data_IF_997988372913
#
_entry.id   IF_997988372913
#
_cell.length_a   1.000
_cell.length_b   1.000
_cell.length_c   1.000
_cell.angle_alpha   90.00
_cell.angle_beta   90.00
_cell.angle_gamma   90.00
#
_symmetry.space_group_name_H-M   'P 1'
#
loop_
_entity.id
_entity.type
_entity.pdbx_description
1 polymer ?
#
# COMPACT_ATOMS: atom_id res chain seq x y z
N UNK A 1 59.53 -63.23 29.47
CA UNK A 1 58.03 -63.27 29.12
C UNK A 1 57.36 -62.08 30.22
N UNK A 2 58.18 -60.99 30.81
CA UNK A 2 57.71 -59.90 31.31
C UNK A 2 56.83 -58.63 30.90
N UNK A 3 57.15 -58.37 29.33
CA UNK A 3 56.53 -57.33 28.96
C UNK A 3 55.45 -57.14 27.86
N UNK A 4 54.83 -58.21 28.35
CA UNK A 4 53.41 -58.04 27.64
C UNK A 4 52.35 -57.86 28.66
N UNK A 5 52.21 -57.84 29.64
CA UNK A 5 50.93 -57.79 31.08
C UNK A 5 51.24 -56.29 30.95
N UNK A 6 52.20 -55.60 31.53
CA UNK A 6 52.09 -54.06 31.60
C UNK A 6 51.94 -53.02 30.65
N UNK A 7 52.18 -53.62 28.70
CA UNK A 7 51.88 -53.03 27.99
C UNK A 7 50.28 -53.39 27.63
N UNK A 8 49.98 -54.39 27.96
CA UNK A 8 48.34 -54.94 27.78
C UNK A 8 47.90 -53.89 29.01
N UNK A 9 48.13 -53.87 30.47
CA UNK A 9 46.88 -53.20 31.15
C UNK A 9 47.54 -51.29 31.12
N UNK A 10 48.25 -51.37 30.47
CA UNK A 10 48.74 -49.66 30.10
C UNK A 10 47.48 -49.25 28.70
N UNK A 11 47.65 -50.70 27.80
CA UNK A 11 46.38 -50.66 26.76
C UNK A 11 44.93 -50.46 27.14
N UNK A 12 44.75 -51.23 27.83
CA UNK A 12 43.56 -51.17 28.87
C UNK A 12 42.89 -50.17 29.50
N UNK A 13 43.78 -49.26 30.15
CA UNK A 13 43.77 -48.07 31.23
C UNK A 13 43.40 -47.18 29.66
N UNK A 14 44.53 -47.10 28.90
CA UNK A 14 44.48 -45.89 27.98
C UNK A 14 43.25 -46.43 26.96
N UNK A 15 42.69 -47.07 26.74
CA UNK A 15 41.31 -47.69 26.28
C UNK A 15 40.03 -47.18 26.97
N UNK A 16 40.24 -47.30 28.32
CA UNK A 16 39.09 -47.25 29.44
C UNK A 16 39.00 -45.15 29.21
N UNK A 17 40.10 -44.57 29.68
CA UNK A 17 40.09 -43.55 29.31
C UNK A 17 39.71 -42.65 28.01
N UNK A 18 39.78 -42.90 26.78
CA UNK A 18 39.43 -42.66 25.55
C UNK A 18 37.73 -43.13 25.50
N UNK A 19 37.17 -44.23 26.19
CA UNK A 19 35.89 -44.14 26.31
C UNK A 19 35.63 -43.32 26.70
N UNK A 20 36.17 -43.23 28.07
CA UNK A 20 35.76 -42.12 29.35
C UNK A 20 35.23 -40.79 28.56
N UNK A 21 36.32 -40.18 27.98
CA UNK A 21 36.28 -39.39 27.23
C UNK A 21 35.43 -38.58 26.28
N UNK A 22 35.21 -39.99 25.44
CA UNK A 22 34.33 -40.25 24.46
C UNK A 22 32.51 -39.85 25.13
N UNK A 23 32.57 -40.62 26.56
CA UNK A 23 30.95 -40.52 26.78
C UNK A 23 30.84 -39.11 27.46
N UNK A 24 32.01 -38.38 27.93
CA UNK A 24 31.75 -36.93 28.69
C UNK A 24 31.48 -36.06 27.39
N UNK A 25 32.40 -36.30 26.35
CA UNK A 25 31.94 -35.13 25.02
C UNK A 25 30.41 -35.52 24.66
N UNK A 26 30.44 -36.73 24.20
CA UNK A 26 28.34 -37.32 23.98
C UNK A 26 27.64 -36.48 24.89
N UNK A 27 28.12 -36.77 26.47
CA UNK A 27 26.96 -36.06 27.49
C UNK A 27 27.08 -34.43 27.23
N UNK A 28 28.09 -33.87 27.15
CA UNK A 28 28.10 -32.07 26.85
C UNK A 28 27.21 -32.03 25.62
N UNK A 29 27.36 -32.70 24.85
CA UNK A 29 26.26 -32.13 23.03
C UNK A 29 25.20 -32.71 23.37
N UNK A 30 24.60 -33.52 24.19
CA UNK A 30 23.17 -33.60 24.66
C UNK A 30 23.16 -32.80 25.50
N UNK A 31 23.29 -32.23 26.49
CA UNK A 31 23.35 -31.04 27.34
C UNK A 31 23.27 -29.79 26.71
N UNK A 32 23.80 -29.52 25.88
CA UNK A 32 24.00 -28.40 24.65
C UNK A 32 22.61 -28.83 24.06
N UNK A 33 22.11 -30.01 23.60
CA UNK A 33 21.07 -30.00 22.30
C UNK A 33 20.09 -29.77 23.33
N UNK A 34 19.87 -30.39 24.19
CA UNK A 34 18.96 -30.05 25.35
C UNK A 34 17.97 -28.65 25.50
N UNK A 35 19.85 -27.64 26.10
CA UNK A 35 19.63 -26.36 26.56
C UNK A 35 19.13 -25.72 25.21
N UNK A 36 19.49 -25.62 23.97
CA UNK A 36 19.04 -25.30 22.88
C UNK A 36 17.53 -25.35 22.49
N UNK A 37 17.73 -26.96 22.78
CA UNK A 37 16.36 -27.28 22.08
C UNK A 37 16.35 -27.47 20.31
N UNK A 38 17.69 -27.61 20.22
CA UNK A 38 17.96 -28.07 18.49
C UNK A 38 18.68 -29.47 18.54
N UNK A 39 18.50 -29.99 17.85
CA UNK A 39 19.07 -31.45 17.64
C UNK A 39 20.67 -30.74 16.82
N UNK A 40 20.40 -30.00 15.77
CA UNK A 40 21.98 -29.65 14.99
C UNK A 40 22.29 -28.24 15.99
N UNK A 41 23.43 -28.78 15.97
CA UNK A 41 24.15 -27.34 16.92
C UNK A 41 25.06 -26.48 15.85
N UNK A 42 26.27 -27.28 15.42
CA UNK A 42 27.05 -26.83 14.38
C UNK A 42 26.88 -27.44 13.31
N UNK A 43 27.04 -26.62 12.06
CA UNK A 43 26.51 -27.08 10.75
C UNK A 43 27.81 -28.30 10.32
N UNK A 44 28.85 -27.87 11.11
CA UNK A 44 29.96 -29.28 11.49
C UNK A 44 29.62 -30.57 11.58
N UNK A 45 28.79 -30.63 12.57
CA UNK A 45 28.19 -32.04 13.04
C UNK A 45 27.47 -33.10 12.22
N UNK A 46 26.43 -31.97 11.59
CA UNK A 46 25.26 -32.56 10.40
C UNK A 46 25.35 -31.86 9.13
N UNK A 47 26.13 -32.00 8.44
CA UNK A 47 26.55 -31.16 6.76
C UNK A 47 25.22 -31.29 6.36
N UNK A 48 24.54 -32.40 6.06
CA UNK A 48 23.27 -32.64 4.77
C UNK A 48 22.28 -31.97 6.03
N UNK A 49 22.03 -31.89 7.04
CA UNK A 49 20.76 -31.26 8.13
C UNK A 49 21.04 -29.74 8.05
N UNK A 50 22.63 -29.60 8.10
CA UNK A 50 22.79 -27.76 8.28
C UNK A 50 22.63 -27.34 6.55
N UNK A 51 22.69 -28.20 5.73
CA UNK A 51 22.19 -27.35 4.57
C UNK A 51 20.94 -27.32 3.92
N UNK A 52 20.01 -28.05 4.70
CA UNK A 52 18.56 -28.29 4.60
C UNK A 52 18.10 -27.03 5.44
N UNK A 53 18.88 -26.86 6.96
CA UNK A 53 17.95 -25.72 7.51
C UNK A 53 18.35 -24.52 6.81
N UNK A 54 19.49 -24.55 6.25
CA UNK A 54 19.84 -22.73 5.48
C UNK A 54 19.17 -23.00 4.71
N UNK A 55 18.80 -23.46 3.82
CA UNK A 55 17.51 -23.70 2.30
C UNK A 55 16.37 -23.13 3.31
N UNK A 56 15.90 -24.15 4.62
CA UNK A 56 14.89 -23.68 4.86
C UNK A 56 14.75 -22.37 5.78
N UNK A 57 15.85 -22.00 6.45
CA UNK A 57 15.98 -20.68 6.52
C UNK A 57 16.01 -19.65 5.81
N UNK A 58 16.50 -19.39 4.40
CA UNK A 58 16.34 -18.77 3.36
C UNK A 58 14.61 -18.35 2.65
N UNK A 59 13.98 -19.74 3.19
CA UNK A 59 12.98 -19.49 2.12
C UNK A 59 12.05 -18.65 3.32
N UNK A 60 12.28 -18.89 4.87
CA UNK A 60 11.62 -18.60 5.61
C UNK A 60 12.13 -16.80 5.68
N UNK A 61 12.99 -16.50 5.31
CA UNK A 61 13.39 -15.27 4.89
C UNK A 61 12.53 -14.55 3.87
N UNK A 62 12.78 -14.76 2.99
CA UNK A 62 11.86 -14.74 1.59
C UNK A 62 10.16 -14.27 1.89
N UNK A 63 9.47 -15.82 2.56
CA UNK A 63 8.46 -15.10 3.14
C UNK A 63 7.94 -14.01 4.08
N UNK A 64 8.89 -13.90 5.08
CA UNK A 64 9.10 -12.61 5.65
C UNK A 64 9.17 -11.53 5.29
N UNK A 65 10.21 -11.07 3.82
CA UNK A 65 10.08 -10.02 3.36
C UNK A 65 8.53 -10.12 2.27
N UNK A 66 8.23 -10.89 2.22
CA UNK A 66 6.82 -10.77 0.98
C UNK A 66 5.74 -10.15 2.53
N UNK A 67 6.06 -10.57 3.75
CA UNK A 67 4.62 -10.30 4.43
C UNK A 67 5.15 -8.62 4.80
N UNK A 68 6.25 -8.29 5.15
CA UNK A 68 6.31 -6.84 5.40
C UNK A 68 6.18 -5.96 4.04
N UNK A 69 6.62 -6.40 2.70
CA UNK A 69 6.13 -5.48 1.56
C UNK A 69 4.19 -5.33 1.64
N UNK A 70 3.50 -6.97 1.55
CA UNK A 70 2.38 -7.01 1.66
C UNK A 70 1.70 -5.86 2.90
N UNK A 71 2.47 -5.94 4.08
CA UNK A 71 1.83 -5.04 5.02
C UNK A 71 2.29 -3.57 4.70
N UNK A 72 3.06 -3.29 3.81
CA UNK A 72 3.02 -1.94 3.91
C UNK A 72 2.10 -1.69 2.11
N UNK A 73 2.00 -2.52 1.67
CA UNK A 73 0.65 -2.49 0.71
C UNK A 73 -0.51 -2.06 1.38
N UNK A 74 -0.90 -3.06 1.86
CA UNK A 74 -2.16 -2.84 2.74
C UNK A 74 -2.24 -1.52 3.98
N UNK A 75 -1.26 -1.16 4.56
CA UNK A 75 -1.56 0.59 4.87
C UNK A 75 -1.43 1.23 3.62
N UNK A 76 -0.93 1.15 2.98
CA UNK A 76 -1.17 2.64 1.91
C UNK A 76 -2.91 2.12 1.45
N UNK A 77 -3.16 1.01 0.67
CA UNK A 77 -4.92 0.78 0.13
C UNK A 77 -5.66 1.40 1.69
N UNK A 78 -5.15 0.52 2.31
CA UNK A 78 -6.38 1.95 4.28
C UNK A 78 -6.31 3.37 3.44
N UNK A 79 -5.07 3.84 3.91
CA UNK A 79 -5.22 5.40 3.04
C UNK A 79 -5.90 5.63 2.00
N UNK A 80 -5.61 4.98 1.10
CA UNK A 80 -6.52 4.97 -0.55
C UNK A 80 -7.89 4.67 -0.16
N UNK A 81 -8.26 4.16 0.47
CA UNK A 81 -9.78 3.81 0.90
C UNK A 81 -10.65 5.18 1.80
N UNK A 82 -10.01 5.66 2.55
CA UNK A 82 -10.25 6.51 3.91
C UNK A 82 -10.58 7.83 2.99
N UNK A 83 -9.04 8.22 2.36
CA UNK A 83 -9.34 8.95 1.53
C UNK A 83 -10.41 8.93 0.40
N UNK A 84 -10.76 8.34 -0.31
CA UNK A 84 -12.13 7.76 -1.18
C UNK A 84 -13.14 7.70 -0.35
N UNK A 85 -13.34 7.41 0.67
CA UNK A 85 -14.71 7.51 1.54
C UNK A 85 -15.07 8.69 1.69
N UNK A 86 -14.31 9.31 2.29
CA UNK A 86 -14.29 11.02 2.15
C UNK A 86 -14.73 11.71 1.34
N UNK A 87 -13.92 11.29 -0.58
CA UNK A 87 -14.36 11.80 -1.29
C UNK A 87 -15.75 11.65 -1.73
N UNK A 88 -16.18 10.67 -1.67
CA UNK A 88 -17.37 10.37 -1.48
C UNK A 88 -18.51 10.71 -0.77
N UNK A 89 -18.32 11.32 0.06
CA UNK A 89 -19.33 11.82 1.34
C UNK A 89 -19.37 13.06 0.84
N UNK A 90 -17.93 14.00 0.04
CA UNK A 90 -17.93 15.16 -0.03
C UNK A 90 -18.55 15.19 -1.42
N UNK A 91 -18.68 14.45 -2.44
CA UNK A 91 -19.37 14.35 -3.47
C UNK A 91 -21.19 14.28 -3.56
N UNK A 92 -21.47 13.01 -2.11
CA UNK A 92 -22.52 13.47 -2.21
C UNK A 92 -23.41 14.40 -1.47
N UNK A 93 -22.24 15.33 -0.89
CA UNK A 93 -22.63 16.75 -0.27
C UNK A 93 -23.33 18.13 -1.66
N UNK A 94 -22.00 18.00 -2.30
CA UNK A 94 -22.04 18.25 -3.89
C UNK A 94 -23.75 18.31 -4.20
N UNK A 95 -23.31 16.78 -4.51
CA UNK A 95 -24.71 16.09 -5.54
C UNK A 95 -25.93 16.90 -4.30
N UNK A 96 -26.27 16.79 -3.25
CA UNK A 96 -27.39 17.50 -2.37
C UNK A 96 -27.28 19.36 -2.90
N UNK A 97 -26.30 19.73 -2.64
CA UNK A 97 -26.21 21.33 -2.98
C UNK A 97 -26.64 21.23 -4.56
N UNK A 98 -26.25 20.49 -5.41
CA UNK A 98 -26.65 20.54 -6.82
C UNK A 98 -28.06 20.70 -7.07
N UNK A 99 -28.70 19.52 -6.12
CA UNK A 99 -30.55 19.50 -6.22
C UNK A 99 -30.87 20.66 -5.92
N UNK A 100 -30.09 21.39 -4.78
CA UNK A 100 -30.80 22.25 -3.81
C UNK A 100 -30.51 23.69 -5.02
N UNK A 101 -29.80 24.31 -5.86
CA UNK A 101 -29.63 24.89 -6.91
C UNK A 101 -30.59 24.53 -7.91
N UNK A 102 -30.85 23.75 -8.41
CA UNK A 102 -32.03 23.50 -9.38
C UNK A 102 -33.26 23.82 -9.25
N UNK A 103 -33.46 23.67 -7.98
CA UNK A 103 -34.85 24.15 -7.17
C UNK A 103 -35.37 25.45 -7.99
N UNK A 104 -36.07 25.86 -8.73
CA UNK A 104 -36.11 27.24 -9.55
C UNK A 104 -37.06 28.67 -8.44
N UNK A 105 -37.10 28.24 -7.04
CA UNK A 105 -37.36 29.05 -6.14
C UNK A 105 -36.33 29.99 -5.69
N UNK A 106 -35.11 29.59 -5.99
CA UNK A 106 -33.48 29.92 -5.13
C UNK A 106 -33.51 31.90 -6.56
N UNK A 107 -33.00 32.65 -5.57
CA UNK A 107 -32.56 33.68 -5.97
C UNK A 107 -30.99 33.77 -6.32
N UNK A 108 -30.49 34.93 -6.85
CA UNK A 108 -28.90 34.70 -7.51
C UNK A 108 -28.32 34.80 -6.19
N UNK A 109 -28.68 35.54 -5.12
CA UNK A 109 -27.68 35.09 -3.56
C UNK A 109 -27.65 34.00 -2.88
N UNK A 110 -28.81 32.78 -3.05
CA UNK A 110 -28.85 31.72 -2.89
C UNK A 110 -27.80 31.08 -3.45
N UNK A 111 -27.92 30.76 -4.76
CA UNK A 111 -26.91 30.50 -6.33
C UNK A 111 -25.20 30.69 -5.50
N UNK A 112 -25.29 32.13 -5.23
CA UNK A 112 -23.65 32.57 -4.78
C UNK A 112 -23.14 31.84 -4.03
N UNK A 113 -24.18 31.33 -2.70
CA UNK A 113 -23.56 30.96 -1.30
C UNK A 113 -23.54 29.95 -1.98
N UNK A 114 -24.52 28.55 -2.47
CA UNK A 114 -24.44 27.19 -2.79
C UNK A 114 -23.16 27.02 -3.57
N UNK A 115 -23.15 28.17 -4.51
CA UNK A 115 -21.41 28.12 -5.47
C UNK A 115 -20.38 27.85 -4.31
N UNK A 116 -20.11 29.20 -3.81
CA UNK A 116 -19.10 29.23 -2.87
C UNK A 116 -18.86 28.14 -1.77
N UNK A 117 -20.15 27.13 -1.08
CA UNK A 117 -19.93 26.12 -0.41
C UNK A 117 -19.40 25.12 -1.46
N UNK A 118 -19.66 24.79 -2.47
CA UNK A 118 -19.44 23.74 -3.51
C UNK A 118 -17.81 24.10 -4.04
N UNK A 119 -17.32 25.65 -3.85
CA UNK A 119 -16.34 25.88 -3.94
C UNK A 119 -14.87 25.33 -2.97
N UNK A 120 -15.72 25.31 -1.69
CA UNK A 120 -15.04 25.05 -0.48
C UNK A 120 -14.65 23.17 -0.56
N UNK A 121 -16.25 22.77 -0.71
CA UNK A 121 -15.74 21.20 -1.24
C UNK A 121 -14.95 20.40 -1.98
N UNK A 122 -14.63 21.33 -3.34
CA UNK A 122 -13.67 21.11 -4.42
C UNK A 122 -12.65 21.03 -4.15
N UNK A 123 -12.25 22.20 -3.37
CA UNK A 123 -10.80 22.27 -2.37
C UNK A 123 -10.55 21.52 -1.78
N UNK A 124 -11.65 20.91 -0.77
CA UNK A 124 -11.37 19.72 0.23
C UNK A 124 -10.86 18.39 -0.80
N UNK A 125 -11.74 18.12 -1.80
CA UNK A 125 -11.37 16.82 -2.59
C UNK A 125 -9.81 16.93 -3.64
N UNK A 126 -9.59 18.31 -3.82
CA UNK A 126 -8.00 18.62 -4.06
C UNK A 126 -7.19 18.05 -2.94
N UNK A 127 -7.66 18.33 -1.59
CA UNK A 127 -6.64 17.82 -0.47
C UNK A 127 -6.99 16.54 -0.31
N UNK A 128 -8.05 16.09 -0.50
CA UNK A 128 -8.33 14.40 -0.21
C UNK A 128 -7.51 13.64 -1.26
N UNK A 129 -7.42 14.22 -2.80
CA UNK A 129 -6.78 13.68 -4.02
C UNK A 129 -4.75 13.96 -3.77
N UNK A 130 -4.44 14.98 -2.84
CA UNK A 130 -3.21 14.94 -2.30
C UNK A 130 -2.97 14.08 -0.84
N UNK A 131 -3.68 13.18 -0.17
CA UNK A 131 -3.33 12.29 0.94
C UNK A 131 -1.77 11.88 0.48
N UNK A 132 -1.54 12.05 1.80
CA UNK A 132 -0.02 11.26 1.98
C UNK A 132 0.06 10.46 2.69
N UNK A 133 0.73 9.27 2.84
CA UNK A 133 1.24 8.21 3.51
C UNK A 133 1.84 8.32 4.97
N UNK A 134 1.91 7.71 5.88
CA UNK A 134 2.87 7.73 7.14
C UNK A 134 4.69 7.91 6.37
N UNK A 135 5.24 7.95 5.52
CA UNK A 135 6.25 8.62 5.03
C UNK A 135 6.39 9.11 3.91
N UNK A 136 5.17 10.01 4.12
CA UNK A 136 4.91 11.49 3.62
C UNK A 136 4.73 11.63 2.09
N UNK A 137 4.65 10.31 1.19
CA UNK A 137 4.67 10.28 0.24
C UNK A 137 2.87 10.45 -0.33
N UNK A 138 2.87 10.84 -1.61
CA UNK A 138 1.40 11.06 -2.03
C UNK A 138 0.97 10.18 -2.64
N UNK A 139 -0.67 9.86 -1.93
CA UNK A 139 -1.00 8.23 -2.48
C UNK A 139 -1.19 8.23 -3.72
N UNK A 140 -1.73 9.27 -4.63
CA UNK A 140 -2.20 9.00 -5.40
C UNK A 140 -1.15 10.26 -6.77
N UNK A 141 0.00 9.92 -6.86
CA UNK A 141 0.55 10.95 -7.52
C UNK A 141 1.61 9.21 -8.53
N UNK A 142 0.91 8.17 -8.51
CA UNK A 142 1.98 7.28 -9.33
C UNK A 142 3.01 6.82 -8.61
N UNK A 143 4.63 7.03 -9.37
CA UNK A 143 5.75 7.22 -8.91
C UNK A 143 6.23 8.48 -8.85
N UNK A 144 5.31 9.49 -9.10
CA UNK A 144 6.19 10.82 -8.20
C UNK A 144 5.63 11.63 -7.02
N UNK A 145 5.99 9.70 -5.98
CA UNK A 145 5.58 10.18 -4.70
C UNK A 145 5.69 11.21 -3.76
N UNK A 146 6.65 12.14 -4.33
CA UNK A 146 7.37 13.88 -3.99
C UNK A 146 6.58 14.82 -4.45
N UNK A 147 5.47 14.38 -5.84
CA UNK A 147 4.72 16.00 -5.86
C UNK A 147 3.63 15.38 -5.72
N UNK A 148 3.04 16.60 -5.63
CA UNK A 148 1.30 16.49 -5.52
C UNK A 148 0.37 15.55 -6.90
N UNK A 149 -0.15 15.31 -6.03
CA UNK A 149 -1.11 14.46 -7.44
C UNK A 149 -2.33 15.63 -8.18
N UNK A 150 -2.59 16.77 -7.49
CA UNK A 150 -3.09 17.40 -8.08
C UNK A 150 -2.89 18.95 -7.62
N UNK A 151 -2.47 19.98 -8.76
CA UNK A 151 -2.53 21.20 -8.02
C UNK A 151 -3.44 22.20 -8.41
N UNK A 152 -3.40 23.33 -8.51
CA UNK A 152 -4.99 24.48 -8.82
C UNK A 152 -3.62 25.40 -9.52
N UNK A 153 -3.91 25.53 -10.42
CA UNK A 153 -3.44 26.36 -11.64
C UNK A 153 -3.98 27.91 -11.13
N UNK A 154 -3.46 28.85 -12.15
CA UNK A 154 -2.71 30.29 -12.05
C UNK A 154 -4.84 30.84 -12.40
N UNK A 155 -5.43 29.89 -12.89
CA UNK A 155 -7.16 30.36 -13.70
C UNK A 155 -7.76 29.77 -12.59
N UNK A 156 -7.24 28.93 -11.81
CA UNK A 156 -8.15 28.04 -10.56
C UNK A 156 -8.54 26.86 -11.26
N UNK A 157 -8.34 26.44 -12.30
CA UNK A 157 -8.44 24.61 -12.81
C UNK A 157 -7.29 24.16 -11.73
N UNK A 158 -7.87 22.68 -11.67
CA UNK A 158 -6.82 21.57 -11.32
C UNK A 158 -6.46 20.57 -12.25
N UNK A 159 -5.15 20.75 -12.44
CA UNK A 159 -4.14 19.89 -13.33
C UNK A 159 -3.81 18.54 -12.41
N UNK A 160 -3.66 17.34 -13.22
CA UNK A 160 -3.00 16.06 -12.59
C UNK A 160 -1.50 16.19 -12.77
N UNK A 161 -0.32 16.50 -11.79
CA UNK A 161 0.82 16.36 -12.00
C UNK A 161 1.67 15.35 -11.46
N UNK A 162 0.79 14.30 -11.39
CA UNK A 162 1.23 12.67 -11.26
C UNK A 162 1.72 11.92 -12.17
N UNK A 163 2.16 10.61 -12.26
CA UNK A 163 2.55 9.95 -13.43
C UNK A 163 1.22 8.71 -13.92
N UNK A 164 1.09 8.48 -14.48
CA UNK A 164 0.44 6.91 -14.87
C UNK A 164 1.05 5.49 -14.29
N UNK A 165 2.00 5.62 -14.08
CA UNK A 165 3.10 4.09 -13.21
C UNK A 165 2.65 3.48 -12.30
N UNK A 166 2.16 2.15 -12.81
CA UNK A 166 1.86 1.10 -11.67
C UNK A 166 3.30 0.28 -11.27
N UNK A 167 3.29 0.53 -10.42
CA UNK A 167 4.56 -0.43 -9.59
C UNK A 167 3.68 -1.37 -9.02
N UNK A 168 4.98 -2.65 -8.93
CA UNK A 168 3.99 -4.12 -8.28
C UNK A 168 5.26 -4.12 -7.18
N UNK A 169 4.75 -4.66 -5.94
CA UNK A 169 5.11 -5.48 -4.98
C UNK A 169 5.14 -6.88 -5.07
N UNK A 170 6.07 -8.12 -5.06
CA UNK A 170 5.72 -8.95 -4.89
C UNK A 170 5.09 -9.57 -3.53
N UNK A 171 4.15 -10.78 -4.17
CA UNK A 171 3.05 -11.12 -2.87
C UNK A 171 3.35 -12.62 -2.66
N UNK A 172 4.25 -13.08 -3.17
CA UNK A 172 5.00 -14.48 -3.04
C UNK A 172 5.38 -15.48 -4.31
N UNK A 173 5.75 -16.44 -4.38
CA UNK A 173 6.00 -16.92 -5.58
C UNK A 173 5.52 -16.29 -6.64
N UNK A 174 6.14 -15.98 -7.97
CA UNK A 174 5.35 -15.02 -9.13
C UNK A 174 4.10 -14.47 -9.19
N UNK A 175 3.63 -14.13 -7.50
CA UNK A 175 2.97 -13.03 -7.26
C UNK A 175 3.10 -11.69 -7.09
N UNK A 176 2.66 -10.69 -7.68
CA UNK A 176 2.38 -9.43 -7.48
C UNK A 176 1.28 -8.69 -7.29
N UNK A 177 1.39 -7.81 -6.65
CA UNK A 177 0.47 -6.71 -6.58
C UNK A 177 0.54 -5.24 -6.57
N UNK A 178 -0.79 -4.69 -7.13
CA UNK A 178 -0.18 -3.13 -7.67
C UNK A 178 -0.17 -2.54 -6.24
N UNK A 179 1.07 -1.33 -6.56
CA UNK A 179 1.62 -0.32 -5.01
C UNK A 179 0.66 0.94 -5.17
N UNK A 180 1.26 1.34 -6.59
CA UNK A 180 0.68 2.71 -6.84
C UNK A 180 -0.85 2.41 -7.66
N UNK A 181 -0.96 3.94 -7.35
CA UNK A 181 -2.13 4.23 -8.54
C UNK A 181 -2.17 5.68 -8.86
N UNK A 182 -2.39 5.63 -9.64
CA UNK A 182 -2.70 7.11 -10.25
C UNK A 182 -4.22 7.94 -10.05
N UNK A 183 -4.03 8.74 -9.89
CA UNK A 183 -4.83 10.18 -9.58
C UNK A 183 -5.64 10.21 -10.54
N UNK A 184 -5.51 9.50 -11.49
CA UNK A 184 -6.70 9.86 -13.14
C UNK A 184 -7.10 8.67 -12.68
N UNK A 185 -7.04 7.56 -12.48
CA UNK A 185 -7.63 6.17 -12.46
C UNK A 185 -8.98 6.21 -11.59
N UNK A 186 -8.84 7.17 -9.96
CA UNK A 186 -9.56 7.31 -9.08
C UNK A 186 -10.18 8.58 -9.00
N UNK A 187 -9.81 9.40 -9.36
CA UNK A 187 -10.51 10.75 -9.80
C UNK A 187 -10.71 10.90 -11.77
N UNK A 188 -11.44 9.90 -12.39
CA UNK A 188 -11.61 9.60 -13.66
C UNK A 188 -12.40 10.37 -14.29
N UNK A 189 -11.78 10.68 -15.92
CA UNK A 189 -12.61 11.52 -16.56
C UNK A 189 -14.36 11.59 -17.04
N UNK A 190 -15.36 12.51 -16.58
CA UNK A 190 -16.52 12.48 -16.82
C UNK A 190 -16.31 11.82 -18.90
N UNK A 191 -17.43 11.22 -19.16
CA UNK A 191 -17.97 11.22 -20.55
C UNK A 191 -19.38 12.40 -20.80
N UNK A 192 -19.49 13.20 -21.59
CA UNK A 192 -20.43 14.01 -21.52
C UNK A 192 -20.63 13.81 -23.29
N UNK A 193 -22.61 13.88 -23.52
CA UNK A 193 -22.62 13.83 -25.06
C UNK A 193 -23.17 15.29 -25.28
N UNK A 194 -21.98 16.19 -26.01
CA UNK A 194 -22.87 16.78 -26.35
C UNK A 194 -23.00 16.63 -27.85
N UNK A 195 -24.21 17.30 -28.42
CA UNK A 195 -25.00 17.07 -30.07
C UNK A 195 -24.78 15.57 -30.62
N UNK A 196 -24.21 14.56 -29.92
CA UNK A 196 -23.90 13.38 -30.53
C UNK A 196 -22.60 13.38 -30.55
N UNK A 197 -21.50 14.11 -29.95
CA UNK A 197 -20.15 13.43 -29.67
C UNK A 197 -19.69 13.16 -28.34
N UNK A 198 -18.94 12.24 -27.87
CA UNK A 198 -18.90 12.20 -26.97
C UNK A 198 -17.01 13.22 -26.35
N UNK A 199 -17.92 13.81 -25.37
CA UNK A 199 -16.82 14.65 -25.50
C UNK A 199 -15.86 13.67 -23.79
N UNK A 200 -15.11 14.01 -23.45
CA UNK A 200 -14.04 13.29 -22.33
C UNK A 200 -14.09 15.27 -21.10
N UNK A 201 -14.54 15.06 -19.86
CA UNK A 201 -14.07 16.27 -19.20
C UNK A 201 -13.23 15.41 -17.91
N UNK A 202 -12.07 16.35 -17.39
CA UNK A 202 -11.54 16.12 -16.36
C UNK A 202 -13.10 15.92 -15.03
N UNK A 203 -12.73 15.59 -13.60
CA UNK A 203 -13.31 14.80 -12.89
C UNK A 203 -13.49 16.46 -12.37
N UNK A 204 -12.00 16.88 -11.79
CA UNK A 204 -11.89 18.46 -11.64
C UNK A 204 -12.82 19.71 -12.63
N UNK A 205 -12.34 19.41 -13.74
CA UNK A 205 -12.99 20.53 -14.52
C UNK A 205 -14.45 20.34 -15.05
N UNK A 206 -15.04 19.02 -14.45
CA UNK A 206 -16.89 18.68 -14.49
C UNK A 206 -17.06 19.80 -13.18
N UNK A 207 -16.45 19.70 -11.76
CA UNK A 207 -16.75 20.12 -10.80
C UNK A 207 -16.73 21.52 -10.72
N UNK A 208 -16.14 22.15 -11.25
CA UNK A 208 -15.93 23.61 -11.91
C UNK A 208 -16.77 24.40 -12.59
N UNK A 209 -17.10 23.49 -13.76
CA UNK A 209 -18.13 23.25 -14.36
C UNK A 209 -19.57 23.61 -14.13
N UNK A 210 -19.97 22.67 -13.02
CA UNK A 210 -20.75 22.55 -12.37
C UNK A 210 -21.06 23.72 -11.20
N UNK A 211 -20.23 24.13 -10.25
CA UNK A 211 -20.22 25.71 -9.47
C UNK A 211 -19.94 26.53 -10.50
N UNK A 212 -20.11 26.94 -11.75
CA UNK A 212 -19.87 28.37 -12.27
C UNK A 212 -21.41 28.25 -12.77
N UNK A 213 -22.04 26.71 -13.40
CA UNK A 213 -23.32 26.50 -13.84
C UNK A 213 -24.51 26.76 -12.91
N UNK A 214 -24.26 26.50 -11.67
CA UNK A 214 -24.87 27.29 -10.31
C UNK A 214 -24.86 28.33 -10.04
N UNK A 215 -23.73 29.07 -10.19
CA UNK A 215 -23.48 30.56 -10.14
C UNK A 215 -24.01 31.36 -11.25
N UNK A 216 -24.11 30.75 -12.19
CA UNK A 216 -24.81 31.40 -13.41
C UNK A 216 -26.61 31.20 -13.50
N UNK A 217 -26.86 30.42 -12.28
CA UNK A 217 -28.25 30.17 -12.50
C UNK A 217 -28.57 29.72 -13.90
N UNK A 218 -27.97 28.82 -14.46
CA UNK A 218 -28.18 28.01 -16.04
C UNK A 218 -28.50 26.33 -15.17
N UNK A 219 -29.84 26.68 -15.52
CA UNK A 219 -30.72 25.07 -15.59
C UNK A 219 -30.45 24.32 -15.94
N UNK A 220 -29.53 24.26 -17.49
CA UNK A 220 -29.16 23.22 -18.73
C UNK A 220 -27.72 22.92 -18.25
N UNK A 221 -26.35 23.63 -17.35
CA UNK A 221 -25.46 23.67 -17.19
C UNK A 221 -26.13 22.63 -15.81
N UNK A 222 -26.61 22.76 -14.85
CA UNK A 222 -26.99 22.30 -13.76
C UNK A 222 -27.51 20.91 -13.75
N UNK A 223 -28.62 20.20 -14.54
CA UNK A 223 -28.86 19.29 -15.23
C UNK A 223 -27.71 18.39 -15.96
N UNK A 224 -26.96 18.94 -16.51
CA UNK A 224 -26.16 18.17 -17.05
C UNK A 224 -25.32 18.09 -16.00
N UNK A 225 -24.73 18.60 -14.63
CA UNK A 225 -23.92 18.24 -13.67
C UNK A 225 -24.32 17.32 -12.46
N UNK A 226 -26.04 17.27 -12.40
CA UNK A 226 -26.29 15.84 -11.48
C UNK A 226 -26.00 15.29 -12.33
N UNK A 227 -26.33 14.72 -13.59
CA UNK A 227 -25.64 13.37 -14.53
C UNK A 227 -24.55 13.02 -14.69
N UNK A 228 -23.53 14.15 -14.21
CA UNK A 228 -21.96 13.78 -14.08
C UNK A 228 -21.64 13.40 -12.95
N UNK A 229 -22.78 13.01 -11.56
CA UNK A 229 -21.91 13.05 -10.37
C UNK A 229 -23.04 11.68 -10.35
N UNK A 230 -23.60 10.92 -11.29
CA UNK A 230 -23.93 9.35 -11.30
C UNK A 230 -23.24 8.49 -11.71
#
# INVERSE_FOLDING_TARGET
MASVSKVSTSFLFDSATDRMSALQKRLATTQSQMAEGKQVLSPSDAPDKAAAIQRLNGELERQNNYISSLQVALHRYQGEETALRSANDVLTRMKELSLQATNGTQGKVEHEAIATEMQALRDQLVSLGNTRDDSGNYLFSGTRVNTPAFAVAGDGSVQYQGDQTLTKIPAGVERQVAYTRAGTDVFSRVIRDDNGQSVSVGFFDAIDQMIAGVKAGDGTAMQNSVSDLD
#
